data_IF_669996561858
#
_entry.id   IF_669996561858
#
_cell.length_a   1.000
_cell.length_b   1.000
_cell.length_c   1.000
_cell.angle_alpha   90.00
_cell.angle_beta   90.00
_cell.angle_gamma   90.00
#
_symmetry.space_group_name_H-M   'P 1'
#
loop_
_entity.id
_entity.type
_entity.pdbx_description
1 polymer ?
#
# COMPACT_ATOMS: atom_id res chain seq x y z
N UNK A 1 25.89 8.97 6.06
CA UNK A 1 24.59 8.66 6.10
C UNK A 1 23.80 9.81 7.39
N UNK A 2 23.13 10.90 7.30
CA UNK A 2 22.52 11.97 8.25
C UNK A 2 21.40 11.21 9.28
N UNK A 3 21.78 11.76 10.28
CA UNK A 3 20.05 11.08 11.24
C UNK A 3 18.90 11.67 10.23
N UNK A 4 18.57 12.55 9.90
CA UNK A 4 18.11 13.58 8.98
C UNK A 4 17.20 12.53 7.38
N UNK A 5 18.43 11.83 7.34
CA UNK A 5 17.89 10.83 6.13
C UNK A 5 17.39 9.77 6.71
N UNK A 6 17.66 9.42 7.60
CA UNK A 6 16.96 7.66 8.16
C UNK A 6 15.73 8.21 8.97
N UNK A 7 15.49 9.71 9.59
CA UNK A 7 14.25 9.76 9.90
C UNK A 7 13.10 10.37 8.46
N UNK A 8 13.84 10.87 7.34
CA UNK A 8 12.47 11.16 6.84
C UNK A 8 11.67 10.42 5.91
N UNK A 9 12.13 9.08 6.09
CA UNK A 9 10.92 7.96 5.70
C UNK A 9 9.78 7.58 6.87
N UNK A 10 10.51 7.96 7.85
CA UNK A 10 9.20 7.92 9.25
C UNK A 10 8.33 9.01 9.47
N UNK A 11 9.30 10.15 9.04
CA UNK A 11 8.85 11.28 8.57
C UNK A 11 7.21 11.58 8.12
N UNK A 12 7.81 10.85 6.73
CA UNK A 12 6.87 10.86 5.92
C UNK A 12 5.69 10.07 6.11
N UNK A 13 6.31 8.59 6.64
CA UNK A 13 5.02 7.79 7.11
C UNK A 13 3.68 8.39 7.83
N UNK A 14 4.41 9.38 9.09
CA UNK A 14 3.78 10.45 9.81
C UNK A 14 2.66 10.70 9.61
N UNK A 15 3.22 11.70 8.59
CA UNK A 15 2.93 12.61 7.52
C UNK A 15 1.95 11.81 6.69
N UNK A 16 2.13 11.01 6.02
CA UNK A 16 0.78 10.34 5.14
C UNK A 16 -0.29 9.66 6.34
N UNK A 17 -0.42 9.30 7.14
CA UNK A 17 -1.15 9.00 8.01
C UNK A 17 -2.20 10.03 8.90
N UNK A 18 -0.83 11.41 8.99
CA UNK A 18 -1.66 12.57 9.81
C UNK A 18 -2.49 13.06 8.55
N UNK A 19 -2.72 13.29 7.13
CA UNK A 19 -2.98 13.50 6.25
C UNK A 19 -4.31 13.19 5.72
N UNK A 20 -4.05 11.35 6.43
CA UNK A 20 -5.36 10.81 6.14
C UNK A 20 -6.39 11.24 7.43
N UNK A 21 -6.11 12.04 8.41
CA UNK A 21 -6.68 12.23 9.19
C UNK A 21 -7.50 13.91 9.32
N UNK A 22 -6.51 14.55 9.07
CA UNK A 22 -6.74 16.20 8.79
C UNK A 22 -7.28 16.27 7.48
N UNK A 23 -7.61 15.28 6.46
CA UNK A 23 -8.52 15.78 5.00
C UNK A 23 -10.06 15.20 5.50
N UNK A 24 -10.28 15.52 6.73
CA UNK A 24 -11.77 15.85 7.27
C UNK A 24 -11.96 14.76 7.56
N UNK A 25 -10.60 13.55 8.14
CA UNK A 25 -11.38 12.21 8.11
C UNK A 25 -11.72 11.39 7.40
N UNK A 26 -11.84 11.71 6.14
CA UNK A 26 -12.11 10.38 4.57
C UNK A 26 -10.94 9.93 4.29
N UNK A 27 -9.45 10.15 4.73
CA UNK A 27 -8.55 9.48 4.32
C UNK A 27 -8.28 8.42 5.11
N UNK A 28 -9.36 8.10 6.70
CA UNK A 28 -9.65 7.72 7.77
C UNK A 28 -10.41 6.58 7.01
N UNK A 29 -11.55 7.25 6.79
CA UNK A 29 -12.56 6.15 5.96
C UNK A 29 -11.83 5.26 4.85
N UNK A 30 -11.36 6.04 4.03
CA UNK A 30 -10.73 5.27 2.75
C UNK A 30 -9.63 4.53 2.85
N UNK A 31 -8.79 4.94 4.11
CA UNK A 31 -7.30 3.03 4.10
C UNK A 31 -7.75 2.90 5.56
N UNK A 32 -8.16 3.39 6.32
CA UNK A 32 -8.40 2.21 7.44
C UNK A 32 -9.55 1.50 7.78
N UNK A 33 -10.89 1.95 7.04
CA UNK A 33 -11.59 0.86 6.81
C UNK A 33 -11.79 -0.48 5.99
N UNK A 34 -10.68 0.06 4.46
CA UNK A 34 -10.34 -1.26 3.85
C UNK A 34 -9.47 -2.15 4.59
N UNK A 35 -8.30 -1.12 5.46
CA UNK A 35 -7.23 -2.36 5.89
C UNK A 35 -8.45 -2.98 6.98
N UNK A 36 -9.27 -2.24 7.29
CA UNK A 36 -9.56 -3.24 9.24
C UNK A 36 -11.06 -4.40 8.30
N UNK A 37 -11.12 -4.32 7.61
CA UNK A 37 -12.52 -5.04 6.43
C UNK A 37 -11.14 -5.81 6.11
N UNK A 38 -9.92 -5.79 5.57
CA UNK A 38 -8.74 -6.92 5.18
C UNK A 38 -8.35 -7.60 6.44
N UNK A 39 -8.43 -6.87 7.48
CA UNK A 39 -7.75 -7.35 8.65
C UNK A 39 -8.93 -8.64 8.89
N UNK A 40 -10.16 -8.17 8.79
CA UNK A 40 -11.54 -8.95 9.36
C UNK A 40 -11.61 -9.94 8.75
N UNK A 41 -11.47 -9.66 7.60
CA UNK A 41 -11.42 -10.94 6.48
C UNK A 41 -10.51 -12.25 6.32
N UNK A 42 -9.63 -11.22 6.97
CA UNK A 42 -8.30 -12.04 7.35
C UNK A 42 -8.35 -13.17 8.40
N UNK A 43 -8.94 -12.46 9.63
CA UNK A 43 -9.21 -13.50 10.70
C UNK A 43 -10.14 -14.64 10.86
N UNK A 44 -11.31 -13.88 9.96
CA UNK A 44 -12.64 -14.77 9.82
C UNK A 44 -12.55 -15.89 8.77
N UNK A 45 -11.61 -15.82 8.08
CA UNK A 45 -11.20 -16.98 7.20
C UNK A 45 -10.20 -17.74 7.67
N UNK A 46 -8.75 -16.78 8.43
CA UNK A 46 -7.71 -17.81 8.68
C UNK A 46 -8.29 -19.03 10.44
N UNK A 47 -9.53 -18.26 10.86
CA UNK A 47 -9.65 -19.04 11.88
C UNK A 47 -10.71 -20.79 11.34
N UNK A 48 -10.97 -20.64 9.65
CA UNK A 48 -12.34 -21.75 9.49
C UNK A 48 -10.96 -22.60 8.27
N UNK A 49 -10.05 -22.07 8.14
CA UNK A 49 -9.22 -22.89 7.15
C UNK A 49 -8.34 -24.51 7.99
N UNK A 50 -7.98 -25.58 7.39
CA UNK A 50 -7.17 -26.50 8.03
C UNK A 50 -5.86 -25.65 8.14
N UNK A 51 -4.86 -26.36 9.14
CA UNK A 51 -3.73 -25.80 9.57
C UNK A 51 -2.67 -26.41 8.60
N UNK A 52 -2.95 -27.17 7.33
CA UNK A 52 -1.84 -27.69 6.53
C UNK A 52 -1.78 -26.13 5.34
N UNK A 53 -3.13 -25.46 5.39
CA UNK A 53 -3.78 -24.09 4.51
C UNK A 53 -3.09 -22.98 5.10
N UNK A 54 -3.00 -23.16 6.25
CA UNK A 54 -2.47 -21.76 7.49
C UNK A 54 -1.52 -22.12 7.23
N UNK A 55 0.13 -22.61 7.28
CA UNK A 55 1.28 -22.47 6.88
C UNK A 55 1.31 -21.75 5.77
N UNK A 56 1.06 -21.99 4.64
CA UNK A 56 1.49 -21.11 3.32
C UNK A 56 0.68 -19.79 3.29
N UNK A 57 -0.58 -19.47 4.10
CA UNK A 57 -0.95 -17.93 4.06
C UNK A 57 0.20 -17.04 4.19
N UNK A 58 1.21 -17.34 5.29
CA UNK A 58 1.67 -15.87 4.70
C UNK A 58 2.78 -14.93 3.69
N UNK A 59 2.61 -15.93 2.62
CA UNK A 59 3.28 -15.35 1.67
C UNK A 59 1.71 -14.79 1.20
N UNK A 60 0.75 -14.34 1.42
CA UNK A 60 0.04 -13.52 1.06
C UNK A 60 0.49 -11.91 1.90
N UNK A 61 0.98 -12.06 2.81
CA UNK A 61 1.70 -10.93 3.62
C UNK A 61 2.71 -10.24 2.42
N UNK A 62 2.94 -10.60 1.18
CA UNK A 62 3.49 -9.80 0.16
C UNK A 62 2.61 -8.68 -0.49
N UNK A 63 1.26 -9.09 -0.57
CA UNK A 63 0.54 -8.06 -1.03
C UNK A 63 0.39 -6.58 -0.58
N UNK A 64 0.46 -6.44 1.12
CA UNK A 64 0.31 -5.09 1.61
C UNK A 64 1.97 -4.68 1.59
N UNK A 65 2.94 -5.28 1.42
CA UNK A 65 3.82 -4.44 1.29
C UNK A 65 4.18 -3.95 0.09
N UNK A 66 3.69 -4.13 -1.01
CA UNK A 66 3.51 -3.32 -2.03
C UNK A 66 2.65 -1.87 -1.88
N UNK A 67 2.11 -1.68 -1.03
CA UNK A 67 1.28 -0.36 -1.16
C UNK A 67 2.07 0.27 0.45
N UNK A 68 2.21 -0.28 1.03
CA UNK A 68 3.19 0.19 2.13
C UNK A 68 4.57 0.62 1.31
N UNK A 69 5.58 0.01 0.54
CA UNK A 69 6.61 0.35 -0.02
C UNK A 69 5.97 1.84 -1.28
N UNK A 70 4.98 1.41 -1.70
CA UNK A 70 4.59 2.74 -2.49
C UNK A 70 4.05 3.97 -1.66
N UNK A 71 3.59 3.70 -0.47
CA UNK A 71 3.00 4.87 0.36
C UNK A 71 4.60 5.58 0.81
N UNK A 72 5.33 4.93 1.61
CA UNK A 72 6.74 5.42 1.90
C UNK A 72 7.86 6.05 0.79
N UNK A 73 7.46 5.46 -0.55
CA UNK A 73 8.35 6.11 -1.55
C UNK A 73 7.69 7.79 -2.13
N UNK A 74 6.32 7.44 -1.77
CA UNK A 74 5.59 8.88 -2.43
C UNK A 74 5.93 9.91 -1.34
N UNK A 75 5.71 9.99 0.22
CA UNK A 75 6.23 10.55 1.11
C UNK A 75 7.39 10.91 1.15
N UNK A 76 8.42 9.86 0.94
CA UNK A 76 9.78 10.59 0.70
C UNK A 76 10.54 11.95 -0.17
N UNK A 77 9.56 11.92 -1.31
CA UNK A 77 9.43 12.83 -2.68
C UNK A 77 8.76 14.07 -2.19
N UNK A 78 7.81 13.78 -1.01
CA UNK A 78 7.03 14.93 -0.46
C UNK A 78 7.84 15.69 0.18
N UNK A 79 8.04 15.39 1.05
CA UNK A 79 9.37 15.90 1.81
C UNK A 79 10.65 16.77 1.17
N UNK A 80 11.32 15.66 0.39
CA UNK A 80 12.05 16.38 -0.75
C UNK A 80 11.31 17.82 -1.56
N UNK A 81 9.94 17.79 -2.19
CA UNK A 81 9.26 18.42 -2.94
C UNK A 81 9.18 20.14 -1.98
N UNK A 82 9.06 20.30 -0.46
CA UNK A 82 8.56 20.95 0.37
C UNK A 82 10.01 22.31 0.52
N UNK A 83 10.90 21.44 0.32
CA UNK A 83 12.11 21.75 0.85
C UNK A 83 12.39 22.35 0.09
N UNK A 84 11.75 22.56 -1.03
CA UNK A 84 12.05 23.85 -2.50
C UNK A 84 13.15 23.09 -3.06
N UNK A 85 13.38 21.66 -3.21
CA UNK A 85 14.20 21.33 -4.15
C UNK A 85 13.71 21.20 -5.44
N UNK A 86 14.42 21.06 -6.56
CA UNK A 86 13.81 20.76 -8.10
C UNK A 86 12.58 19.87 -8.50
N UNK A 87 12.28 20.51 -9.18
CA UNK A 87 10.38 19.60 -9.20
C UNK A 87 11.19 17.67 -9.57
N UNK A 88 10.20 17.53 -9.01
CA UNK A 88 10.83 15.77 -9.41
C UNK A 88 10.68 15.23 -10.62
N UNK A 89 11.97 14.65 -11.12
CA UNK A 89 11.91 13.79 -12.75
C UNK A 89 10.90 12.88 -12.81
N UNK A 90 10.31 13.41 -13.99
CA UNK A 90 9.03 12.27 -14.38
C UNK A 90 8.73 11.26 -14.33
N UNK A 91 9.89 10.17 -14.58
CA UNK A 91 10.56 8.92 -14.52
C UNK A 91 9.93 8.38 -12.57
N UNK A 92 10.19 9.31 -12.17
CA UNK A 92 9.71 8.87 -10.49
C UNK A 92 7.80 8.08 -10.14
N UNK A 93 7.36 8.53 -11.42
CA UNK A 93 5.94 8.16 -11.33
C UNK A 93 6.17 6.33 -11.81
N UNK A 94 6.87 6.24 -12.55
CA UNK A 94 6.92 5.01 -13.13
C UNK A 94 6.76 3.45 -12.13
N UNK A 95 7.69 3.87 -11.14
CA UNK A 95 7.52 2.79 -9.65
C UNK A 95 5.99 2.67 -9.41
N UNK A 96 5.45 4.17 -8.97
CA UNK A 96 3.95 3.85 -8.56
C UNK A 96 2.87 3.01 -9.63
N UNK A 97 2.90 3.31 -10.82
CA UNK A 97 2.41 2.51 -11.65
C UNK A 97 2.12 1.31 -12.41
N UNK A 98 3.74 0.68 -11.71
CA UNK A 98 4.11 -0.64 -11.66
C UNK A 98 3.73 -1.27 -10.71
N UNK A 99 3.52 -0.45 -9.28
CA UNK A 99 2.46 -0.76 -8.46
C UNK A 99 1.50 -1.75 -8.44
N UNK A 100 0.66 -1.31 -9.13
CA UNK A 100 -0.49 -1.92 -9.82
C UNK A 100 -0.76 -2.58 -10.52
N UNK A 101 0.40 -2.88 -11.47
CA UNK A 101 0.05 -4.17 -12.25
C UNK A 101 1.04 -5.27 -11.13
N UNK A 102 1.71 -5.43 -10.31
CA UNK A 102 2.60 -6.07 -9.61
C UNK A 102 1.34 -6.70 -8.72
N UNK A 103 0.40 -5.42 -8.15
CA UNK A 103 -0.86 -5.98 -7.14
C UNK A 103 -1.47 -7.37 -7.72
N UNK A 104 -2.00 -6.81 -9.02
CA UNK A 104 -2.79 -7.91 -10.12
C UNK A 104 -1.90 -9.08 -10.23
N UNK A 105 -0.82 -8.98 -10.49
CA UNK A 105 -0.40 -10.26 -11.37
C UNK A 105 0.42 -11.27 -9.75
N UNK A 106 0.70 -10.46 -8.79
CA UNK A 106 0.55 -11.11 -7.48
C UNK A 106 -0.65 -11.78 -6.61
N UNK A 107 -1.30 -10.94 -6.94
CA UNK A 107 -3.03 -11.49 -6.58
C UNK A 107 -3.16 -12.82 -7.38
N UNK A 108 -3.30 -13.07 -8.51
CA UNK A 108 -3.60 -14.34 -9.45
C UNK A 108 -2.40 -15.24 -9.49
N UNK A 109 -0.91 -15.08 -9.48
CA UNK A 109 -0.09 -15.66 -9.34
C UNK A 109 -0.24 -16.50 -7.45
N UNK A 110 -0.94 -15.38 -6.42
CA UNK A 110 -0.88 -16.26 -5.55
C UNK A 110 -2.34 -17.00 -5.26
N UNK A 111 -3.08 -16.86 -5.70
CA UNK A 111 -4.12 -17.51 -6.29
C UNK A 111 -4.36 -18.53 -6.79
N UNK A 112 -3.51 -18.61 -8.11
CA UNK A 112 -3.59 -19.93 -8.33
C UNK A 112 -2.48 -21.09 -7.70
N UNK A 113 -1.10 -20.52 -7.10
CA UNK A 113 -0.39 -21.36 -5.86
C UNK A 113 -1.22 -21.59 -4.99
N UNK A 114 -2.04 -20.72 -4.52
CA UNK A 114 -2.50 -21.48 -3.20
C UNK A 114 -4.24 -21.96 -3.85
N UNK A 115 -4.47 -23.39 -4.40
CA UNK A 115 -5.66 -23.39 -4.84
C UNK A 115 -6.63 -24.05 -3.40
N UNK A 116 -6.47 -24.67 -2.29
CA UNK A 116 -6.98 -24.47 -1.50
C UNK A 116 -7.57 -23.08 -0.73
N UNK A 117 -7.17 -22.20 -0.86
CA UNK A 117 -7.48 -20.83 -0.57
C UNK A 117 -7.66 -19.39 -1.35
N UNK A 118 -8.28 -20.06 -2.31
CA UNK A 118 -8.27 -19.12 -3.50
C UNK A 118 -9.54 -17.95 -3.12
N UNK A 119 -10.64 -18.39 -2.74
CA UNK A 119 -11.64 -17.04 -2.51
C UNK A 119 -11.30 -16.45 -1.36
N UNK A 120 -10.34 -17.01 -0.67
CA UNK A 120 -9.41 -15.79 1.00
C UNK A 120 -8.16 -14.72 0.02
N UNK A 121 -7.42 -15.59 -0.86
CA UNK A 121 -6.46 -14.61 -1.78
C UNK A 121 -7.18 -13.72 -2.70
N UNK A 122 -8.11 -13.77 -3.48
CA UNK A 122 -9.05 -13.21 -4.12
C UNK A 122 -9.86 -11.78 -3.91
N UNK A 123 -10.84 -12.50 -2.74
CA UNK A 123 -11.11 -11.15 -1.32
C UNK A 123 -9.24 -10.84 -0.97
N UNK A 124 -9.05 -10.39 -0.51
CA UNK A 124 -7.82 -10.00 0.25
C UNK A 124 -6.86 -9.09 -1.08
N UNK A 125 -6.89 -9.84 -1.91
CA UNK A 125 -6.23 -9.00 -2.99
C UNK A 125 -6.74 -7.86 -4.17
N UNK A 126 -8.26 -8.25 -3.92
CA UNK A 126 -8.88 -7.03 -4.06
C UNK A 126 -9.48 -5.94 -2.95
N UNK A 127 -9.05 -6.09 -2.38
CA UNK A 127 -9.05 -4.74 -0.93
C UNK A 127 -7.99 -4.75 -0.96
N UNK A 128 -6.54 -5.57 -1.60
CA UNK A 128 -5.43 -4.85 -1.24
C UNK A 128 -5.02 -4.07 -2.24
N UNK A 129 -5.42 -4.52 -3.84
CA UNK A 129 -5.59 -3.47 -5.01
C UNK A 129 -6.25 -2.06 -4.93
N UNK A 130 -7.02 -2.00 -4.20
CA UNK A 130 -7.92 -0.92 -3.72
C UNK A 130 -7.48 -0.13 -2.67
N UNK A 131 -6.70 -0.42 -1.85
CA UNK A 131 -5.53 0.25 -1.32
C UNK A 131 -3.99 0.74 -2.20
N UNK A 132 -3.69 -0.33 -3.10
CA UNK A 132 -2.16 0.21 -3.63
C UNK A 132 -2.85 1.07 -4.68
N UNK A 133 -4.47 1.04 -5.16
CA UNK A 133 -4.78 2.65 -6.31
C UNK A 133 -4.94 3.52 -5.14
N UNK A 134 -5.24 3.55 -3.99
CA UNK A 134 -5.31 4.89 -2.84
C UNK A 134 -4.23 5.64 -3.06
N UNK A 135 -3.03 4.07 -2.52
CA UNK A 135 -1.91 4.99 -1.90
C UNK A 135 -1.27 5.78 -2.87
N UNK A 136 -1.07 4.50 -4.52
CA UNK A 136 -0.45 5.14 -5.33
C UNK A 136 -1.30 6.37 -5.70
N UNK A 137 -2.12 6.86 -6.20
CA UNK A 137 -2.94 8.03 -6.05
C UNK A 137 -2.42 8.71 -5.22
N UNK A 138 -2.31 8.90 -4.16
CA UNK A 138 -1.69 10.03 -2.96
C UNK A 138 0.07 9.92 -2.89
N UNK A 139 0.74 8.68 -3.91
CA UNK A 139 1.94 9.10 -3.59
C UNK A 139 2.11 9.66 -5.02
N UNK A 140 1.46 9.50 -5.78
CA UNK A 140 1.68 10.21 -7.17
C UNK A 140 1.91 11.64 -7.13
N UNK A 141 0.39 12.14 -6.42
CA UNK A 141 0.51 13.23 -6.12
C UNK A 141 1.28 14.20 -5.55
N UNK A 142 2.20 13.45 -4.47
CA UNK A 142 3.50 13.74 -3.64
C UNK A 142 4.30 13.71 -4.91
N UNK A 143 4.60 13.09 -5.63
CA UNK A 143 5.73 13.00 -6.59
C UNK A 143 5.73 14.41 -7.74
N UNK A 144 4.45 14.09 -8.42
CA UNK A 144 4.14 15.15 -9.29
C UNK A 144 3.77 16.99 -8.59
N UNK A 145 3.30 17.03 -7.10
CA UNK A 145 2.99 17.85 -6.73
C UNK A 145 1.94 18.45 -7.37
N UNK A 146 0.81 17.92 -8.26
CA UNK A 146 -0.26 18.26 -8.46
C UNK A 146 -1.24 17.14 -8.40
N UNK A 147 -2.29 17.52 -8.27
CA UNK A 147 -3.89 16.78 -8.14
C UNK A 147 -3.81 15.85 -9.11
N UNK A 148 -3.57 16.08 -10.76
CA UNK A 148 -4.15 16.01 -11.84
C UNK A 148 -2.55 15.99 -12.61
#
# INVERSE_FOLDING_TARGET
>A
MTLDAILAPIRALIWFFSQAVQVGGLGAVYFLIPAAIMLAVMAANYMRMDRSLRRRLPIVLLLPLIWILVGLYGGVFWEDSRAGSQPNPAWMIYPIWASMLLSFVLTFGLAAHLQGARPFVVAFGAINTLLTLGVGFMAGMAVTGSWL
#
